data_IF_166793186127
#
_entry.id   IF_166793186127
#
_cell.length_a   1.000
_cell.length_b   1.000
_cell.length_c   1.000
_cell.angle_alpha   90.00
_cell.angle_beta   90.00
_cell.angle_gamma   90.00
#
_symmetry.space_group_name_H-M   'P 1'
#
loop_
_entity.id
_entity.type
_entity.pdbx_description
1 polymer ?
#
# COMPACT_ATOMS: atom_id res chain seq x y z
N UNK A 1 40.11 -10.85 -7.37
CA UNK A 1 39.39 -9.98 -6.56
C UNK A 1 38.04 -10.08 -6.17
N UNK A 2 37.69 -10.87 -5.35
CA UNK A 2 36.67 -11.29 -4.70
C UNK A 2 35.63 -10.07 -4.34
N UNK A 3 34.77 -10.00 -5.56
CA UNK A 3 33.51 -8.43 -4.86
C UNK A 3 33.13 -8.62 -3.67
N UNK A 4 33.57 -7.24 -2.79
CA UNK A 4 32.80 -7.48 -1.50
C UNK A 4 31.24 -7.57 -1.70
N UNK A 5 30.90 -8.59 -1.46
CA UNK A 5 29.21 -8.35 -1.34
C UNK A 5 28.83 -7.04 -0.10
N UNK A 6 28.20 -6.11 -0.61
CA UNK A 6 27.55 -5.48 0.08
C UNK A 6 26.49 -5.95 1.05
N UNK A 7 27.10 -5.49 2.41
CA UNK A 7 26.03 -5.91 3.23
C UNK A 7 24.47 -5.60 3.12
N UNK A 8 23.48 -6.50 3.03
CA UNK A 8 22.37 -6.54 2.61
C UNK A 8 21.62 -5.01 3.95
N UNK A 9 20.80 -3.92 3.72
CA UNK A 9 20.81 -3.38 3.97
C UNK A 9 19.18 -3.75 4.36
N UNK A 10 18.25 -3.92 5.38
CA UNK A 10 17.14 -4.08 5.59
C UNK A 10 16.26 -2.50 6.06
N UNK A 11 14.86 -1.99 5.13
CA UNK A 11 14.18 -0.87 5.54
C UNK A 11 12.89 -1.63 5.70
N UNK A 12 12.50 -1.08 6.62
CA UNK A 12 10.76 -0.69 7.25
C UNK A 12 10.28 0.65 7.15
N UNK A 13 9.53 0.68 6.19
CA UNK A 13 9.26 1.97 5.91
C UNK A 13 7.54 1.76 5.93
N UNK A 14 7.07 3.46 6.72
CA UNK A 14 6.06 3.58 6.98
C UNK A 14 5.17 4.85 5.62
N UNK A 15 4.42 4.27 5.08
CA UNK A 15 3.82 5.27 4.01
C UNK A 15 2.75 6.16 4.93
N UNK A 16 3.16 7.42 5.08
CA UNK A 16 2.27 8.24 5.63
C UNK A 16 1.13 8.75 4.98
N UNK A 17 0.19 8.77 5.62
CA UNK A 17 -1.58 8.90 5.01
C UNK A 17 -1.51 11.07 4.69
N UNK A 18 -0.58 10.88 5.77
CA UNK A 18 -0.86 13.14 5.41
C UNK A 18 0.41 13.20 5.01
N UNK A 19 0.71 14.55 4.29
CA UNK A 19 1.16 14.05 3.05
C UNK A 19 3.15 14.87 3.43
N UNK A 20 3.03 14.59 4.40
CA UNK A 20 4.66 14.27 5.31
C UNK A 20 5.04 13.30 4.84
N UNK A 21 6.72 13.08 4.56
CA UNK A 21 7.76 11.88 3.84
C UNK A 21 7.62 10.67 4.89
N UNK A 22 7.40 9.86 3.81
CA UNK A 22 7.61 8.10 4.64
C UNK A 22 8.58 7.99 5.63
N UNK A 23 8.54 7.31 6.29
CA UNK A 23 9.34 7.17 7.75
C UNK A 23 9.74 5.58 7.33
N UNK A 24 11.48 6.18 7.82
CA UNK A 24 12.82 4.34 6.98
C UNK A 24 13.19 4.54 8.28
N UNK A 25 13.11 3.06 8.40
CA UNK A 25 14.32 2.40 9.59
C UNK A 25 14.57 1.32 9.12
N UNK A 26 16.03 1.79 9.20
CA UNK A 26 17.11 1.23 8.60
C UNK A 26 17.74 -0.14 9.63
N UNK A 27 18.07 -1.46 9.08
CA UNK A 27 18.48 -2.55 9.86
C UNK A 27 19.59 -3.33 9.00
N UNK A 28 20.44 -3.88 10.07
CA UNK A 28 21.39 -4.83 9.63
C UNK A 28 21.20 -6.21 9.21
N UNK A 29 20.33 -6.87 10.36
CA UNK A 29 19.78 -7.46 10.55
C UNK A 29 18.67 -7.80 10.08
N UNK A 30 18.08 -9.11 9.26
CA UNK A 30 16.86 -9.25 8.88
C UNK A 30 15.81 -9.24 9.80
N UNK A 31 16.09 -10.38 10.87
CA UNK A 31 14.96 -10.49 11.71
C UNK A 31 14.78 -9.40 12.76
N UNK A 32 15.58 -8.53 12.97
CA UNK A 32 15.19 -7.00 13.84
C UNK A 32 14.12 -6.72 12.78
N UNK A 33 14.06 -6.20 11.76
CA UNK A 33 13.49 -5.75 10.40
C UNK A 33 11.99 -6.70 10.46
N UNK A 34 12.09 -7.96 10.34
CA UNK A 34 10.64 -8.60 10.16
C UNK A 34 10.08 -8.54 11.65
N UNK A 35 10.83 -8.54 12.74
CA UNK A 35 9.80 -7.90 13.98
C UNK A 35 9.41 -6.82 14.21
N UNK A 36 10.11 -5.55 13.82
CA UNK A 36 9.56 -3.92 14.03
C UNK A 36 8.30 -4.27 12.60
N UNK A 37 8.33 -5.06 11.55
CA UNK A 37 7.51 -4.70 10.51
C UNK A 37 6.03 -6.01 11.00
N UNK A 38 6.15 -6.94 11.84
CA UNK A 38 5.56 -8.03 12.34
C UNK A 38 4.52 -6.86 13.38
N UNK A 39 5.28 -6.28 14.13
CA UNK A 39 4.37 -5.21 15.53
C UNK A 39 3.69 -4.26 15.05
N UNK A 40 4.04 -3.64 13.21
CA UNK A 40 2.81 -2.49 12.85
C UNK A 40 2.36 -3.24 11.63
N UNK A 41 2.55 -4.41 11.26
CA UNK A 41 1.49 -5.24 10.17
C UNK A 41 -0.12 -5.01 10.43
N UNK A 42 -0.67 -4.96 11.34
CA UNK A 42 -1.93 -4.64 11.96
C UNK A 42 -2.34 -3.61 12.24
N UNK A 43 -1.73 -2.13 12.35
CA UNK A 43 -1.66 -0.89 12.28
C UNK A 43 -2.76 -0.45 11.87
N UNK A 44 -3.55 0.31 12.91
CA UNK A 44 -4.68 1.05 12.96
C UNK A 44 -5.23 2.50 13.18
N UNK A 45 -4.04 3.06 13.26
CA UNK A 45 -3.87 4.54 13.89
C UNK A 45 -4.25 5.24 12.91
N UNK A 46 -4.63 5.13 11.62
CA UNK A 46 -5.15 6.15 11.04
C UNK A 46 -4.00 6.90 10.28
N UNK A 47 -2.77 6.43 10.39
CA UNK A 47 -1.43 7.26 10.22
C UNK A 47 -0.86 6.94 8.82
N UNK A 48 -1.14 6.00 8.58
CA UNK A 48 -0.31 5.48 7.41
C UNK A 48 -1.18 4.49 6.51
N UNK A 49 -0.94 4.54 5.19
CA UNK A 49 -2.13 3.39 4.39
C UNK A 49 -0.47 2.29 4.15
N UNK A 50 0.63 1.84 4.13
CA UNK A 50 0.79 0.68 4.14
C UNK A 50 2.15 0.92 4.63
N UNK A 51 2.42 -0.19 4.82
CA UNK A 51 4.44 -1.08 5.50
C UNK A 51 4.68 -1.94 4.73
N UNK A 52 6.06 -1.56 4.84
CA UNK A 52 6.81 -2.26 3.42
C UNK A 52 7.64 -2.60 4.26
N UNK A 53 8.68 -3.65 3.75
CA UNK A 53 9.78 -4.45 4.55
C UNK A 53 10.56 -4.62 3.11
N UNK A 54 11.37 -4.07 2.77
CA UNK A 54 12.67 -4.44 1.63
C UNK A 54 14.15 -4.85 1.96
N UNK A 55 14.64 -5.17 0.84
CA UNK A 55 16.30 -5.43 1.33
C UNK A 55 16.88 -4.62 -0.06
N UNK A 56 17.85 -4.20 0.78
CA UNK A 56 18.38 -2.91 -0.68
C UNK A 56 19.91 -3.90 -0.58
N UNK A 57 20.49 -3.69 -1.94
CA UNK A 57 21.60 -4.46 -2.01
C UNK A 57 21.93 -3.44 -3.32
N UNK A 58 23.17 -3.00 -3.59
CA UNK A 58 24.20 -2.38 -4.56
C UNK A 58 23.19 -1.53 -5.02
N UNK A 59 22.20 -0.56 -4.12
CA UNK A 59 21.60 0.17 -4.74
C UNK A 59 20.04 -0.11 -5.47
N UNK A 60 19.96 -1.22 -5.01
CA UNK A 60 18.79 -1.62 -5.63
C UNK A 60 18.42 -2.27 -4.46
N UNK A 61 16.46 -1.77 -4.31
CA UNK A 61 15.87 -2.23 -3.12
C UNK A 61 15.00 -3.13 -3.60
N UNK A 62 14.67 -4.42 -2.89
CA UNK A 62 13.46 -5.62 -3.66
C UNK A 62 12.54 -5.44 -2.45
N UNK A 63 11.13 -5.04 -3.00
CA UNK A 63 10.17 -5.56 -1.61
C UNK A 63 10.39 -6.90 -1.23
N UNK A 64 9.99 -7.17 -0.04
CA UNK A 64 10.66 -8.44 0.56
C UNK A 64 8.73 -8.73 1.23
N UNK A 65 8.12 -8.01 1.65
CA UNK A 65 6.95 -7.94 2.26
C UNK A 65 5.79 -6.48 2.10
N UNK A 66 5.03 -6.32 2.16
CA UNK A 66 4.35 -5.28 2.20
C UNK A 66 2.32 -5.72 2.92
N UNK A 67 2.34 -4.48 3.58
CA UNK A 67 0.50 -4.92 4.29
C UNK A 67 -0.24 -3.71 3.70
N UNK A 68 -1.29 -3.72 3.54
CA UNK A 68 -2.02 -2.10 3.37
C UNK A 68 -2.76 -2.47 4.67
N UNK A 69 -2.40 -0.64 5.08
CA UNK A 69 -3.16 -0.58 6.64
C UNK A 69 -4.66 0.37 6.54
N UNK A 70 -4.99 0.38 4.84
CA UNK A 70 -5.72 1.44 5.12
C UNK A 70 -6.95 0.31 5.45
N UNK A 71 -8.18 0.80 6.00
CA UNK A 71 -8.97 -0.20 6.50
C UNK A 71 -10.27 -0.25 5.40
N UNK A 72 -9.76 -1.43 4.74
CA UNK A 72 -10.46 -1.55 3.27
C UNK A 72 -10.54 -3.57 3.69
N UNK A 73 -12.01 -3.50 3.21
CA UNK A 73 -12.48 -5.15 3.79
C UNK A 73 -12.04 -5.64 2.34
N UNK A 74 -12.21 -7.33 2.06
CA UNK A 74 -11.82 -7.99 0.87
C UNK A 74 -12.58 -7.39 -0.13
N UNK A 75 -14.12 -7.30 0.02
CA UNK A 75 -14.92 -6.75 -0.76
C UNK A 75 -14.26 -5.07 -1.63
N UNK A 76 -14.08 -4.36 -0.82
CA UNK A 76 -13.50 -3.24 -1.14
C UNK A 76 -12.31 -3.50 -1.92
N UNK A 77 -11.31 -4.30 -1.71
CA UNK A 77 -10.01 -4.26 -2.19
C UNK A 77 -10.17 -4.94 -3.51
N UNK A 78 -11.07 -6.09 -4.07
CA UNK A 78 -11.75 -6.86 -5.01
C UNK A 78 -12.52 -5.64 -5.94
N UNK A 79 -12.99 -4.47 -5.66
CA UNK A 79 -13.90 -3.33 -6.47
C UNK A 79 -12.40 -2.71 -6.92
N UNK A 80 -11.73 -2.28 -6.15
CA UNK A 80 -10.65 -1.49 -6.47
C UNK A 80 -9.64 -2.38 -7.06
N UNK A 81 -9.76 -3.55 -7.54
CA UNK A 81 -8.73 -4.20 -8.22
C UNK A 81 -9.88 -4.41 -9.32
N UNK A 82 -11.06 -4.28 -9.48
CA UNK A 82 -11.26 -4.64 -10.84
C UNK A 82 -12.30 -3.62 -11.88
N UNK A 83 -12.39 -2.37 -11.07
CA UNK A 83 -12.79 -0.96 -11.48
C UNK A 83 -11.33 0.02 -11.16
N UNK A 84 -10.31 -0.56 -10.43
CA UNK A 84 -9.70 0.89 -10.07
C UNK A 84 -8.31 1.38 -11.50
N UNK A 85 -7.71 2.07 -11.56
CA UNK A 85 -6.96 2.13 -12.83
C UNK A 85 -5.75 3.03 -11.84
N UNK A 86 -4.70 3.15 -12.84
CA UNK A 86 -3.55 3.99 -12.12
C UNK A 86 -4.13 5.42 -11.67
N UNK A 87 -5.00 6.33 -12.37
CA UNK A 87 -5.58 7.49 -12.04
C UNK A 87 -6.62 6.97 -10.97
N UNK A 88 -6.28 8.23 -10.19
CA UNK A 88 -7.24 7.92 -9.51
C UNK A 88 -8.55 8.91 -9.03
N UNK A 89 -8.94 10.27 -10.13
CA UNK A 89 -9.59 10.69 -10.46
C UNK A 89 -10.70 9.82 -11.24
N UNK A 90 -10.35 8.73 -12.19
CA UNK A 90 -11.21 7.79 -12.83
C UNK A 90 -11.58 7.10 -12.28
N UNK A 91 -10.80 6.69 -11.41
CA UNK A 91 -10.90 4.89 -10.00
C UNK A 91 -12.14 6.02 -9.80
N UNK A 92 -11.87 6.88 -9.05
CA UNK A 92 -13.22 8.00 -8.23
C UNK A 92 -14.43 7.69 -8.90
N UNK A 93 -14.51 8.26 -10.14
CA UNK A 93 -15.27 8.10 -11.14
C UNK A 93 -16.44 7.13 -11.25
N UNK A 94 -15.32 5.82 -11.59
CA UNK A 94 -15.96 4.72 -11.86
C UNK A 94 -17.06 3.96 -11.23
N UNK A 95 -15.87 4.47 -10.10
CA UNK A 95 -16.95 3.37 -8.37
C UNK A 95 -18.35 4.65 -8.50
N UNK A 96 -18.32 5.80 -8.69
CA UNK A 96 -19.61 6.94 -8.46
C UNK A 96 -20.73 5.76 -9.73
N UNK A 97 -19.86 5.81 -10.84
CA UNK A 97 -21.11 5.40 -11.59
C UNK A 97 -21.34 4.38 -11.74
N UNK A 98 -20.69 3.23 -11.38
CA UNK A 98 -21.18 1.97 -10.79
C UNK A 98 -22.27 2.07 -9.80
N UNK A 99 -22.42 2.68 -8.71
CA UNK A 99 -23.44 3.27 -7.49
C UNK A 99 -24.59 3.97 -8.42
N UNK A 100 -24.43 4.84 -9.43
CA UNK A 100 -25.66 5.97 -9.46
C UNK A 100 -26.55 4.75 -10.76
N UNK A 101 -25.62 4.03 -11.39
CA UNK A 101 -26.51 2.74 -12.13
C UNK A 101 -26.82 1.74 -12.23
N UNK A 102 -26.61 1.39 -10.54
CA UNK A 102 -26.66 -0.23 -9.79
C UNK A 102 -26.62 -0.56 -10.51
N UNK A 103 -25.06 -0.62 -10.82
CA UNK A 103 -24.50 -1.90 -11.60
C UNK A 103 -23.27 -2.83 -10.89
N UNK A 104 -23.70 -2.49 -9.41
CA UNK A 104 -22.75 -3.36 -8.12
C UNK A 104 -23.60 -3.55 -7.68
N UNK A 105 -23.37 -5.02 -6.48
CA UNK A 105 -24.31 -5.72 -5.98
C UNK A 105 -23.99 -4.99 -4.67
N UNK A 106 -23.36 -4.30 -4.00
CA UNK A 106 -22.77 -3.79 -3.15
C UNK A 106 -22.17 -2.27 -3.06
N UNK A 107 -23.34 -1.29 -3.45
CA UNK A 107 -22.51 -0.28 -3.44
C UNK A 107 -22.21 0.33 -2.08
N UNK A 108 -22.59 0.28 -1.18
CA UNK A 108 -21.88 0.66 0.25
C UNK A 108 -20.47 0.31 0.06
N UNK A 109 -20.10 -0.73 -0.15
CA UNK A 109 -18.69 -0.85 -0.50
C UNK A 109 -17.90 -0.32 -1.24
N UNK A 110 -18.67 -0.14 -2.69
CA UNK A 110 -17.50 1.04 -3.60
C UNK A 110 -17.72 2.19 -3.03
N UNK A 111 -18.97 3.04 -2.36
CA UNK A 111 -18.70 4.28 -1.83
C UNK A 111 -17.61 4.11 -0.74
N UNK A 112 -17.09 3.14 0.24
CA UNK A 112 -16.25 3.13 0.70
C UNK A 112 -14.89 3.02 0.11
N UNK A 113 -14.54 2.02 -0.58
CA UNK A 113 -13.72 1.96 -1.33
C UNK A 113 -13.48 3.52 -1.78
N UNK A 114 -14.54 4.03 -2.39
CA UNK A 114 -13.98 5.71 -2.86
C UNK A 114 -13.43 6.25 -1.95
N UNK A 115 -14.07 6.70 -0.70
CA UNK A 115 -13.43 7.45 0.10
C UNK A 115 -12.56 7.33 0.83
N UNK A 116 -12.36 5.93 0.73
CA UNK A 116 -10.33 5.47 1.33
C UNK A 116 -9.40 6.41 0.34
N UNK A 117 -10.01 5.91 -1.19
CA UNK A 117 -8.76 6.42 -1.96
C UNK A 117 -8.77 7.78 -1.93
N UNK A 118 -10.15 8.49 -1.41
CA UNK A 118 -9.76 10.13 -1.93
C UNK A 118 -9.00 10.76 -0.68
N UNK A 119 -9.05 9.86 0.70
CA UNK A 119 -7.73 10.45 1.52
C UNK A 119 -6.28 10.43 1.10
N UNK A 120 -6.44 9.20 -0.05
CA UNK A 120 -4.48 9.71 -0.56
C UNK A 120 -4.66 10.35 -1.47
N UNK A 121 -3.38 11.40 -1.77
CA UNK A 121 -3.24 12.42 -1.97
C UNK A 121 -2.66 11.58 -3.79
N UNK A 122 -2.69 12.22 -4.91
CA UNK A 122 -2.91 11.73 -6.16
C UNK A 122 -1.63 10.25 -6.67
N UNK A 123 -0.17 11.47 -5.93
CA UNK A 123 1.07 10.52 -5.67
C UNK A 123 1.06 9.17 -4.73
N UNK A 124 0.26 9.64 -3.46
CA UNK A 124 0.01 8.13 -2.29
C UNK A 124 -0.44 7.25 -3.36
N UNK A 125 -1.91 7.75 -4.26
CA UNK A 125 -2.83 6.56 -4.53
C UNK A 125 -1.80 5.78 -5.97
N UNK A 126 -1.41 6.43 -6.61
CA UNK A 126 -0.32 5.62 -7.85
C UNK A 126 0.27 4.60 -7.15
N UNK A 127 1.22 4.79 -5.81
CA UNK A 127 2.24 3.70 -5.31
C UNK A 127 1.03 2.85 -4.59
N UNK A 128 -0.32 3.19 -3.84
CA UNK A 128 -1.13 2.31 -3.47
C UNK A 128 -1.40 1.55 -4.27
N UNK A 129 -1.53 2.02 -5.71
CA UNK A 129 -2.51 1.34 -6.46
C UNK A 129 -1.40 0.12 -7.04
N UNK A 130 -0.67 0.59 -7.35
CA UNK A 130 0.90 -0.78 -7.72
C UNK A 130 0.77 -1.34 -6.43
N UNK A 131 0.53 -1.24 -5.53
CA UNK A 131 0.88 -1.84 -4.39
C UNK A 131 -0.45 -3.23 -4.03
N UNK A 132 -1.60 -2.98 -4.65
CA UNK A 132 -2.91 -3.60 -4.70
C UNK A 132 -2.75 -4.36 -5.54
N UNK A 133 -2.31 -4.01 -6.61
CA UNK A 133 -1.83 -5.01 -8.04
C UNK A 133 -1.27 -6.10 -7.76
N UNK A 134 -0.33 -6.04 -6.91
CA UNK A 134 0.98 -7.29 -6.62
C UNK A 134 0.21 -7.60 -5.77
N UNK A 135 -1.01 -7.88 -5.04
CA UNK A 135 -1.37 -8.27 -3.64
C UNK A 135 -2.58 -9.71 -4.57
N UNK A 136 -1.92 -10.58 -3.85
CA UNK A 136 -3.27 -12.11 -3.84
C UNK A 136 -4.50 -11.59 -2.95
N UNK A 137 -5.20 -11.62 -3.32
CA UNK A 137 -6.67 -11.12 -2.97
C UNK A 137 -7.48 -12.27 -3.47
#
# INVERSE_FOLDING_TARGET
MKSSEAIPLYIVRFMRLDDYPDEEYNYIRKSDAEKHFSMYATDNSGLYYEIQLSEVRNKTAKILNAKLLLPLSLTELHILKEYGTSDQLETCMALKLLVDRCQISNPYAAINARVAIERLSPKQYLRFFASLESLKV
#
